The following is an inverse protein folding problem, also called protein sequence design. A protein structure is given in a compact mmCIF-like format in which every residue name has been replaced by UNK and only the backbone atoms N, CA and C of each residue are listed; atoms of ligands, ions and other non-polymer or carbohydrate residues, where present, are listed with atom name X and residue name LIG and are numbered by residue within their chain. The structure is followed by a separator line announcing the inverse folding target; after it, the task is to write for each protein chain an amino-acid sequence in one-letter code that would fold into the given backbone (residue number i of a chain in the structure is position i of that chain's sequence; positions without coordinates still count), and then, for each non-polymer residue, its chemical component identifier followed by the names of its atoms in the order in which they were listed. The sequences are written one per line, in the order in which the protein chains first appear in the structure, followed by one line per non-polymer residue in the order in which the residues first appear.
data_IF_389238666466
#
_entry.id   IF_389238666466
#
_cell.length_a   1.000
_cell.length_b   1.000
_cell.length_c   1.000
_cell.angle_alpha   90.00
_cell.angle_beta   90.00
_cell.angle_gamma   90.00
#
_symmetry.space_group_name_H-M   'P 1'
#
loop_
_entity.id
_entity.type
_entity.pdbx_description
1 polymer ?
#
# COMPACT_ATOMS: atom_id res chain seq x y z
N UNK A 1 -26.05 7.76 8.93
CA UNK A 1 -25.41 5.95 8.44
C UNK A 1 -24.37 5.81 9.84
N UNK A 2 -24.71 4.83 10.38
CA UNK A 2 -23.77 4.47 11.66
C UNK A 2 -21.96 3.87 10.77
N UNK A 3 -21.61 4.24 10.98
CA UNK A 3 -19.63 4.86 10.61
C UNK A 3 -19.58 3.27 11.63
N UNK A 4 -19.67 1.99 11.12
CA UNK A 4 -19.13 0.87 11.72
C UNK A 4 -17.46 0.65 11.12
N UNK A 5 -16.30 1.40 12.73
CA UNK A 5 -15.48 1.37 12.23
C UNK A 5 -14.63 0.18 12.54
N UNK A 6 -14.09 -0.45 11.82
CA UNK A 6 -13.24 -1.29 11.52
C UNK A 6 -12.60 -1.98 12.73
N UNK A 7 -12.93 -3.35 13.31
CA UNK A 7 -12.33 -3.35 14.72
C UNK A 7 -10.64 -3.32 14.98
N UNK A 8 -9.85 -3.72 14.27
CA UNK A 8 -8.32 -4.05 14.22
C UNK A 8 -7.93 -3.43 12.95
N UNK A 9 -6.54 -2.53 12.63
CA UNK A 9 -5.89 -2.67 11.51
C UNK A 9 -5.37 -4.24 10.92
N UNK A 10 -5.82 -4.46 9.74
CA UNK A 10 -4.89 -5.33 8.97
C UNK A 10 -3.81 -5.55 9.63
N UNK A 11 -3.15 -6.88 10.11
CA UNK A 11 -1.16 -7.40 9.51
C UNK A 11 -0.71 -7.08 8.20
N UNK A 12 -0.02 -5.80 8.53
CA UNK A 12 0.78 -5.43 7.11
C UNK A 12 1.80 -6.40 7.34
N UNK A 13 2.18 -6.24 6.04
CA UNK A 13 3.48 -8.04 5.78
C UNK A 13 4.47 -6.92 6.18
N UNK A 14 4.85 -6.11 6.10
CA UNK A 14 6.23 -5.41 6.35
C UNK A 14 6.43 -5.16 7.90
N UNK A 15 5.22 -5.43 8.24
CA UNK A 15 5.51 -4.76 10.34
C UNK A 15 7.10 -5.47 10.86
N UNK A 16 7.87 -6.15 10.33
CA UNK A 16 8.65 -7.24 11.26
C UNK A 16 10.04 -7.14 10.24
N UNK A 17 9.95 -6.61 9.23
CA UNK A 17 10.86 -6.80 7.70
C UNK A 17 11.90 -5.88 7.59
N UNK A 18 12.96 -5.97 8.20
CA UNK A 18 14.40 -5.37 7.91
C UNK A 18 14.62 -5.19 6.42
N UNK A 19 14.29 -3.81 5.95
CA UNK A 19 14.37 -3.05 5.05
C UNK A 19 15.60 -2.98 4.50
N UNK A 20 16.18 -3.56 3.67
CA UNK A 20 17.09 -3.26 2.72
C UNK A 20 16.88 -1.93 1.84
N UNK A 21 18.15 -1.32 1.62
CA UNK A 21 17.84 0.03 0.37
C UNK A 21 16.94 -0.28 -0.76
N UNK A 22 17.52 -1.59 -1.42
CA UNK A 22 16.79 -2.12 -2.77
C UNK A 22 15.64 -2.33 -2.27
N UNK A 23 14.91 -2.73 -1.08
CA UNK A 23 13.31 -2.94 -0.87
C UNK A 23 12.85 -1.65 -1.06
N UNK A 24 13.45 -1.18 -0.38
CA UNK A 24 13.01 1.07 -0.23
C UNK A 24 12.82 0.98 -1.47
N UNK A 25 13.62 1.42 -2.20
CA UNK A 25 13.41 1.86 -4.09
C UNK A 25 12.31 0.49 -4.61
N UNK A 26 12.43 0.02 -4.34
CA UNK A 26 11.06 -1.09 -4.82
C UNK A 26 9.87 -0.63 -4.61
N UNK A 27 10.05 -0.03 -3.24
CA UNK A 27 8.77 0.00 -2.82
C UNK A 27 8.12 1.50 -2.75
N UNK A 28 9.20 2.67 -3.28
CA UNK A 28 9.02 4.04 -3.89
C UNK A 28 8.65 3.68 -5.64
N UNK A 29 8.52 2.57 -6.06
CA UNK A 29 8.05 2.43 -7.60
C UNK A 29 6.34 2.63 -7.65
N UNK A 30 6.01 2.97 -8.23
CA UNK A 30 4.37 3.16 -9.01
C UNK A 30 4.12 1.61 -9.44
N UNK A 31 2.80 1.09 -9.11
CA UNK A 31 2.34 -0.30 -9.43
C UNK A 31 1.30 0.21 -10.71
N UNK A 32 1.43 -0.51 -11.72
CA UNK A 32 -0.32 -0.97 -12.65
C UNK A 32 -1.11 -1.09 -11.68
N UNK A 33 -2.62 -1.13 -12.35
CA UNK A 33 -3.67 -1.38 -11.70
C UNK A 33 -3.54 -3.17 -11.84
N UNK A 34 -3.04 -3.56 -12.48
CA UNK A 34 -2.97 -5.44 -12.19
C UNK A 34 -2.18 -6.17 -11.14
N UNK A 35 -1.00 -5.16 -10.90
CA UNK A 35 -0.36 -5.51 -9.58
C UNK A 35 -1.19 -4.62 -8.28
N UNK A 36 -1.93 -3.74 -8.25
CA UNK A 36 -2.25 -2.84 -7.61
C UNK A 36 -3.20 -3.61 -6.31
N UNK A 37 -3.22 -3.30 -5.28
CA UNK A 37 -3.89 -4.06 -3.95
C UNK A 37 -5.29 -3.68 -4.16
N UNK A 38 -6.32 -4.90 -3.86
CA UNK A 38 -7.64 -4.79 -4.48
C UNK A 38 -8.75 -4.15 -3.58
N UNK A 39 -7.42 -3.88 -2.22
CA UNK A 39 -8.30 -2.46 -1.34
C UNK A 39 -8.26 -1.19 -1.64
N UNK A 40 -7.31 -0.78 -2.93
CA UNK A 40 -6.88 0.29 -3.98
C UNK A 40 -7.75 0.55 -5.14
N UNK A 41 -8.06 -0.33 -5.67
CA UNK A 41 -8.22 -0.70 -7.23
C UNK A 41 -9.97 -0.31 -6.91
N UNK A 42 -10.76 0.84 -6.61
CA UNK A 42 -11.74 1.30 -6.81
C UNK A 42 -12.03 2.15 -7.55
N UNK A 43 -11.22 2.84 -8.46
CA UNK A 43 -11.44 3.44 -9.52
C UNK A 43 -11.59 2.56 -11.01
N UNK A 44 -11.73 2.08 -11.75
CA UNK A 44 -11.27 1.64 -12.43
C UNK A 44 -10.71 2.40 -14.14
N UNK A 45 -10.85 3.31 -13.49
CA UNK A 45 -9.82 4.09 -14.80
C UNK A 45 -8.50 4.45 -14.72
N UNK A 46 -8.32 4.29 -12.99
CA UNK A 46 -6.80 4.38 -12.48
C UNK A 46 -6.17 3.81 -13.37
N UNK A 47 -5.38 3.52 -14.11
CA UNK A 47 -4.60 2.29 -14.90
C UNK A 47 -3.36 2.21 -13.67
N UNK A 48 -2.59 3.32 -13.89
CA UNK A 48 -1.08 3.39 -13.24
C UNK A 48 -0.95 4.36 -12.74
N UNK A 49 0.21 4.20 -11.12
CA UNK A 49 0.18 5.08 -10.24
C UNK A 49 -0.17 4.92 -8.64
N UNK A 50 -0.61 3.43 -8.72
CA UNK A 50 -0.83 2.77 -6.90
C UNK A 50 0.41 2.53 -6.91
N UNK A 51 0.43 2.31 -5.15
CA UNK A 51 1.58 2.49 -3.89
C UNK A 51 1.04 1.40 -3.50
N UNK A 52 1.99 0.28 -3.37
CA UNK A 52 2.09 -1.28 -2.84
C UNK A 52 2.27 -1.00 -1.10
N UNK A 53 2.03 -2.26 -0.41
CA UNK A 53 2.75 -1.79 1.01
C UNK A 53 3.67 -0.54 1.00
N UNK A 54 3.49 0.18 2.24
CA UNK A 54 4.48 1.37 2.38
C UNK A 54 4.77 1.07 3.92
N UNK A 55 6.15 1.57 4.09
CA UNK A 55 6.05 1.68 5.70
C UNK A 55 5.52 3.11 6.20
N UNK A 56 5.35 3.71 7.38
CA UNK A 56 4.55 5.23 7.60
C UNK A 56 5.48 5.65 7.10
N UNK A 57 7.24 5.97 7.25
CA UNK A 57 8.06 6.65 6.62
C UNK A 57 7.85 6.92 5.25
N UNK A 58 7.72 5.81 5.05
CA UNK A 58 7.37 6.25 3.04
C UNK A 58 6.04 6.59 2.64
N UNK A 59 4.83 6.52 3.89
CA UNK A 59 3.92 7.33 3.69
C UNK A 59 3.94 8.44 4.03
N UNK A 60 4.67 9.27 4.26
CA UNK A 60 4.63 10.53 4.90
C UNK A 60 5.71 11.60 3.99
N UNK A 61 6.51 10.96 3.12
CA UNK A 61 7.59 11.25 2.36
C UNK A 61 6.81 11.56 0.82
#
# INVERSE_FOLDING_TARGET
TSHVRPKEPAESPIKDMELTPEEEEKMRRLLPIEEAPEYLTHNPFILHGYRGYLTTKLCLE
#
